data_IF_805405006419
#
_entry.id   IF_805405006419
#
_cell.length_a   1.000
_cell.length_b   1.000
_cell.length_c   1.000
_cell.angle_alpha   90.00
_cell.angle_beta   90.00
_cell.angle_gamma   90.00
#
_symmetry.space_group_name_H-M   'P 1'
#
loop_
_entity.id
_entity.type
_entity.pdbx_description
1 polymer ?
#
# COMPACT_ATOMS: atom_id res chain seq x y z
N UNK A 1 -9.66 -36.62 16.62
CA UNK A 1 -9.65 -35.72 17.49
C UNK A 1 -8.45 -34.22 17.05
N UNK A 2 -8.94 -33.62 16.76
CA UNK A 2 -8.67 -32.66 15.64
C UNK A 2 -7.88 -31.48 16.68
N UNK A 3 -6.47 -31.03 16.70
CA UNK A 3 -5.90 -30.38 17.51
C UNK A 3 -6.19 -28.59 17.04
N UNK A 4 -6.86 -27.98 17.36
CA UNK A 4 -7.16 -26.43 18.02
C UNK A 4 -5.69 -26.22 18.12
N UNK A 5 -5.63 -25.29 16.54
CA UNK A 5 -4.08 -24.90 16.76
C UNK A 5 -4.85 -23.05 17.04
N UNK A 6 -3.88 -22.75 17.98
CA UNK A 6 -4.07 -21.51 18.84
C UNK A 6 -3.13 -20.40 18.13
N UNK A 7 -4.03 -19.79 17.55
CA UNK A 7 -3.02 -18.58 17.10
C UNK A 7 -2.89 -17.35 18.11
N UNK A 8 -1.23 -17.34 18.36
CA UNK A 8 -1.09 -16.34 19.05
C UNK A 8 -1.05 -14.59 18.43
N UNK A 9 -2.33 -13.95 18.40
CA UNK A 9 -2.30 -12.58 18.60
C UNK A 9 -1.17 -11.76 18.29
N UNK A 10 -0.99 -11.59 17.03
CA UNK A 10 0.22 -10.35 16.69
C UNK A 10 0.31 -9.39 17.97
N UNK A 11 2.24 -9.18 17.97
CA UNK A 11 2.53 -8.59 19.06
C UNK A 11 2.02 -7.01 18.62
N UNK A 12 1.62 -5.97 19.38
CA UNK A 12 0.73 -4.95 19.93
C UNK A 12 1.80 -3.76 20.36
N UNK A 13 1.76 -2.84 19.23
CA UNK A 13 2.51 -1.62 20.24
C UNK A 13 1.42 -0.71 20.63
N UNK A 14 2.44 0.47 21.42
CA UNK A 14 1.57 1.18 22.21
C UNK A 14 1.68 2.53 21.66
N UNK A 15 1.41 3.33 21.25
CA UNK A 15 1.94 4.91 20.72
C UNK A 15 1.38 5.76 20.93
N UNK A 16 1.92 7.21 21.47
CA UNK A 16 1.29 8.35 22.10
C UNK A 16 1.51 9.48 21.25
N UNK A 17 0.18 9.99 20.75
CA UNK A 17 0.15 10.79 19.70
C UNK A 17 -0.67 12.31 20.05
N UNK A 18 -0.08 13.46 19.56
CA UNK A 18 -1.02 14.71 19.88
C UNK A 18 -1.76 15.25 18.61
N UNK A 19 -3.32 15.09 18.98
CA UNK A 19 -3.81 15.83 18.00
C UNK A 19 -4.57 16.72 17.89
N UNK A 20 -5.24 17.62 17.08
CA UNK A 20 -6.28 18.63 17.09
C UNK A 20 -7.70 18.09 18.08
N UNK A 21 -7.43 19.47 19.15
CA UNK A 21 -8.70 18.73 19.90
C UNK A 21 -10.05 19.21 19.52
N UNK A 22 -10.05 20.25 18.32
CA UNK A 22 -11.48 20.45 17.93
C UNK A 22 -11.72 19.16 16.95
N UNK A 23 -10.99 18.41 16.18
CA UNK A 23 -10.84 16.85 15.29
C UNK A 23 -11.63 15.93 16.61
N UNK A 24 -10.50 16.35 17.47
CA UNK A 24 -10.81 14.83 18.43
C UNK A 24 -12.58 15.04 18.75
N UNK A 25 -12.68 16.37 19.22
CA UNK A 25 -14.46 16.67 19.44
C UNK A 25 -15.13 15.96 18.34
N UNK A 26 -15.16 16.59 17.81
CA UNK A 26 -16.02 16.08 16.57
C UNK A 26 -16.24 14.71 16.25
N UNK A 27 -15.26 13.81 16.34
CA UNK A 27 -14.79 12.53 16.14
C UNK A 27 -15.93 12.48 17.18
N UNK A 28 -15.54 12.43 18.58
CA UNK A 28 -16.08 12.06 19.97
C UNK A 28 -18.10 12.21 19.62
N UNK A 29 -17.90 13.30 19.19
CA UNK A 29 -19.81 13.65 19.03
C UNK A 29 -20.46 13.41 17.62
N UNK A 30 -19.71 12.56 17.29
CA UNK A 30 -19.98 11.59 15.89
C UNK A 30 -20.19 10.17 16.65
N UNK A 31 -20.21 10.04 17.66
CA UNK A 31 -19.69 8.57 18.27
C UNK A 31 -18.81 8.09 17.63
N UNK A 32 -17.75 8.13 17.03
CA UNK A 32 -16.26 7.63 16.98
C UNK A 32 -16.04 6.86 17.45
N UNK A 33 -15.39 5.81 17.95
CA UNK A 33 -14.00 6.08 18.74
C UNK A 33 -12.71 6.04 18.44
N UNK A 34 -11.82 7.08 18.52
CA UNK A 34 -10.57 7.46 18.09
C UNK A 34 -9.75 6.25 17.83
N UNK A 35 -9.78 5.74 18.92
CA UNK A 35 -8.44 4.90 18.99
C UNK A 35 -8.33 3.09 17.49
N UNK A 36 -9.77 3.25 17.68
CA UNK A 36 -10.08 1.93 16.36
C UNK A 36 -9.93 2.91 15.16
N UNK A 37 -10.45 3.97 15.17
CA UNK A 37 -10.42 4.99 13.68
C UNK A 37 -9.16 5.15 13.99
N UNK A 38 -7.50 5.16 14.46
CA UNK A 38 -6.55 5.78 14.44
C UNK A 38 -6.01 4.57 13.95
N UNK A 39 -6.18 3.25 14.56
CA UNK A 39 -5.44 1.88 14.14
C UNK A 39 -6.10 1.30 12.59
N UNK A 40 -6.88 1.53 11.97
CA UNK A 40 -7.80 1.58 10.77
C UNK A 40 -6.53 2.14 10.17
N UNK A 41 -6.61 3.90 10.58
CA UNK A 41 -6.09 4.99 9.55
C UNK A 41 -4.41 4.06 9.37
N UNK A 42 -4.04 3.32 10.36
CA UNK A 42 -2.36 3.27 10.00
C UNK A 42 -2.17 2.38 9.60
N UNK A 43 -3.36 0.98 9.69
CA UNK A 43 -2.96 -0.42 8.88
C UNK A 43 -3.48 0.20 7.07
N UNK A 44 -4.35 0.90 6.76
CA UNK A 44 -4.29 1.25 5.76
C UNK A 44 -3.06 2.26 4.80
N UNK A 45 -2.27 3.16 5.82
CA UNK A 45 -1.06 3.93 5.31
C UNK A 45 -0.19 2.94 4.53
N UNK A 46 -0.33 1.49 5.98
CA UNK A 46 0.99 0.99 5.84
C UNK A 46 0.74 -0.21 4.93
N UNK A 47 -0.33 -0.64 4.12
CA UNK A 47 -0.92 -1.34 3.12
C UNK A 47 -0.69 -0.62 1.88
N UNK A 48 -0.55 0.93 2.06
CA UNK A 48 -0.43 1.87 0.74
C UNK A 48 1.03 2.41 0.28
N UNK A 49 1.73 2.37 1.72
CA UNK A 49 3.09 2.41 1.39
C UNK A 49 4.19 1.41 1.09
N UNK A 50 3.55 0.07 1.70
CA UNK A 50 4.61 -0.45 0.60
C UNK A 50 4.61 -1.28 -0.81
N UNK A 51 3.12 -1.33 -1.27
CA UNK A 51 2.81 -1.09 -2.97
C UNK A 51 3.43 -0.20 -3.58
N UNK A 52 3.26 0.66 -3.31
CA UNK A 52 3.86 2.24 -4.16
C UNK A 52 5.20 2.33 -3.70
N UNK A 53 6.01 1.83 -3.23
CA UNK A 53 7.89 1.71 -3.41
C UNK A 53 8.56 0.48 -4.09
N UNK A 54 7.75 -0.64 -4.25
CA UNK A 54 8.28 -1.41 -4.82
C UNK A 54 6.94 -1.78 -6.47
N UNK A 55 6.06 -1.05 -6.59
CA UNK A 55 5.50 -0.42 -7.79
C UNK A 55 6.28 0.56 -8.59
N UNK A 56 6.81 1.52 -8.32
CA UNK A 56 7.19 2.42 -8.62
C UNK A 56 9.22 1.74 -9.50
N UNK A 57 9.72 0.87 -8.59
CA UNK A 57 10.83 0.40 -8.79
C UNK A 57 10.89 -0.49 -9.89
N UNK A 58 9.58 -1.53 -9.69
CA UNK A 58 8.95 -2.36 -10.71
C UNK A 58 8.87 -1.75 -12.45
N UNK A 59 8.01 -0.85 -11.75
CA UNK A 59 7.54 -0.21 -13.33
C UNK A 59 8.96 0.69 -13.79
N UNK A 60 9.53 1.03 -13.51
CA UNK A 60 10.85 1.86 -13.92
C UNK A 60 11.93 0.64 -14.51
N UNK A 61 12.07 -0.22 -13.72
CA UNK A 61 12.82 -1.46 -14.64
C UNK A 61 12.03 -2.25 -15.75
N UNK A 62 10.71 -2.17 -15.74
CA UNK A 62 9.73 -2.73 -16.71
C UNK A 62 9.83 -1.83 -18.24
N UNK A 63 9.88 -0.57 -17.82
CA UNK A 63 9.95 0.40 -19.12
C UNK A 63 11.14 0.47 -19.32
N UNK A 64 12.31 0.42 -18.75
CA UNK A 64 13.49 0.07 -19.33
C UNK A 64 14.50 -0.80 -19.88
N UNK A 65 13.68 -2.27 -19.78
CA UNK A 65 13.40 -3.29 -19.93
C UNK A 65 12.81 -3.34 -21.36
N UNK A 66 11.79 -2.86 -21.34
CA UNK A 66 11.09 -2.16 -22.66
C UNK A 66 11.40 -1.84 -23.29
N UNK A 67 12.20 -0.33 -23.49
CA UNK A 67 13.04 0.66 -24.14
C UNK A 67 14.11 -0.40 -24.27
N UNK A 68 15.18 -0.79 -23.81
CA UNK A 68 16.71 -1.56 -24.20
C UNK A 68 15.75 -3.06 -25.45
N UNK A 69 14.81 -3.38 -24.94
CA UNK A 69 14.21 -4.94 -26.33
C UNK A 69 13.73 -3.89 -27.41
N UNK A 70 13.26 -2.40 -27.73
CA UNK A 70 12.72 -1.74 -28.69
C UNK A 70 14.32 -1.24 -29.26
N UNK A 71 14.71 -1.31 -28.74
CA UNK A 71 16.53 -0.65 -29.13
C UNK A 71 16.83 -1.76 -29.94
N UNK A 72 16.98 -2.57 -29.23
CA UNK A 72 17.63 -3.83 -29.79
C UNK A 72 17.00 -4.65 -30.89
N UNK A 73 15.46 -4.60 -31.07
CA UNK A 73 14.63 -5.49 -31.84
C UNK A 73 13.84 -4.48 -32.53
N UNK A 74 13.91 -3.06 -32.63
CA UNK A 74 12.79 -2.18 -33.47
C UNK A 74 11.33 -2.17 -32.52
N UNK A 75 10.43 -1.59 -33.22
CA UNK A 75 9.24 -1.65 -32.50
C UNK A 75 8.15 -2.78 -32.64
N UNK A 76 7.29 -3.26 -32.21
CA UNK A 76 6.44 -4.69 -32.09
C UNK A 76 5.70 -4.50 -33.24
N UNK A 77 5.50 -3.40 -33.61
CA UNK A 77 4.69 -3.49 -35.00
C UNK A 77 5.37 -3.31 -36.03
N UNK A 78 6.56 -3.09 -36.06
CA UNK A 78 7.36 -2.79 -37.27
C UNK A 78 6.81 -3.81 -38.71
N UNK A 79 6.88 -4.97 -38.28
CA UNK A 79 6.53 -5.88 -38.82
C UNK A 79 4.44 -5.86 -39.65
N UNK A 80 4.26 -5.16 -39.24
CA UNK A 80 2.52 -4.71 -39.91
C UNK A 80 2.51 -3.08 -39.95
N UNK A 81 3.48 -2.84 -40.28
CA UNK A 81 3.68 -0.99 -41.01
C UNK A 81 3.69 -1.59 -42.26
N UNK A 82 2.17 -1.56 -43.23
CA UNK A 82 1.68 -0.99 -44.45
C UNK A 82 2.44 0.14 -44.86
N UNK A 83 3.81 0.42 -45.81
CA UNK A 83 4.07 1.40 -46.12
C UNK A 83 3.23 1.63 -48.12
#
# INVERSE_FOLDING_TARGET
MSASTKHKPDPQKTITVTLDAAALGRLEAAGQNPQRLAARALRLAATRLEPAKSWEAENLDAIERYNARIEQSGLLNDRLRRF
#
